data_IF_908513281202
#
_entry.id   IF_908513281202
#
_cell.length_a   1.000
_cell.length_b   1.000
_cell.length_c   1.000
_cell.angle_alpha   90.00
_cell.angle_beta   90.00
_cell.angle_gamma   90.00
#
_symmetry.space_group_name_H-M   'P 1'
#
loop_
_entity.id
_entity.type
_entity.pdbx_description
1 polymer ?
#
# COMPACT_ATOMS: atom_id res chain seq x y z
N UNK A 1 -30.73 2.63 -7.05
CA UNK A 1 -29.87 1.98 -6.25
C UNK A 1 -28.33 2.82 -6.33
N UNK A 2 -27.94 2.79 -5.13
CA UNK A 2 -26.72 3.50 -5.26
C UNK A 2 -25.39 2.58 -5.28
N UNK A 3 -24.66 3.06 -6.24
CA UNK A 3 -23.05 2.36 -6.47
C UNK A 3 -22.89 2.94 -4.67
N UNK A 4 -21.83 1.75 -4.26
CA UNK A 4 -20.89 1.54 -2.86
C UNK A 4 -19.91 2.69 -3.39
N UNK A 5 -19.92 4.06 -2.91
CA UNK A 5 -18.66 5.10 -2.82
C UNK A 5 -17.41 4.62 -2.26
N UNK A 6 -16.27 4.41 -2.76
CA UNK A 6 -14.99 4.39 -1.92
C UNK A 6 -14.42 5.97 -1.73
N UNK A 7 -13.71 5.88 -0.62
CA UNK A 7 -13.24 7.41 -0.64
C UNK A 7 -12.29 7.11 -0.37
N UNK A 8 -10.83 7.59 -0.70
CA UNK A 8 -9.33 7.33 -0.34
C UNK A 8 -9.02 8.16 0.57
N UNK A 9 -8.31 8.22 1.61
CA UNK A 9 -7.86 9.64 2.41
C UNK A 9 -6.82 8.68 2.89
N UNK A 10 -5.62 9.41 4.05
CA UNK A 10 -4.41 9.21 4.81
C UNK A 10 -5.39 8.48 5.84
N UNK A 11 -4.42 7.59 6.68
CA UNK A 11 -5.04 6.96 7.65
C UNK A 11 -5.20 7.93 9.33
N UNK A 12 -6.00 7.88 10.09
CA UNK A 12 -5.50 8.60 11.11
C UNK A 12 -6.09 8.14 12.73
N UNK A 13 -5.78 8.27 13.46
CA UNK A 13 -5.33 7.34 14.41
C UNK A 13 -7.31 6.44 14.74
N UNK A 14 -8.15 7.23 14.88
CA UNK A 14 -9.41 6.27 14.50
C UNK A 14 -9.21 5.29 13.56
N UNK A 15 -8.27 4.94 12.82
CA UNK A 15 -8.34 3.88 12.27
C UNK A 15 -7.49 2.49 12.59
N UNK A 16 -7.24 2.39 13.78
CA UNK A 16 -6.22 1.73 14.15
C UNK A 16 -6.73 0.54 14.26
N UNK A 17 -7.75 0.08 14.72
CA UNK A 17 -8.23 -1.11 14.84
C UNK A 17 -8.68 -1.72 13.52
N UNK A 18 -9.33 -0.98 12.79
CA UNK A 18 -9.51 -1.94 11.78
C UNK A 18 -7.95 -1.87 10.39
N UNK A 19 -7.55 -1.12 10.53
CA UNK A 19 -5.97 -1.51 9.80
C UNK A 19 -5.30 -2.64 10.54
N UNK A 20 -5.26 -2.61 11.21
CA UNK A 20 -4.47 -3.81 12.23
C UNK A 20 -5.22 -5.17 11.62
N UNK A 21 -6.56 -5.41 11.57
CA UNK A 21 -6.89 -6.50 11.26
C UNK A 21 -7.08 -7.11 9.36
N UNK A 22 -7.28 -5.58 9.11
CA UNK A 22 -6.57 -6.01 7.81
C UNK A 22 -5.10 -5.98 7.18
N UNK A 23 -4.00 -5.25 7.73
CA UNK A 23 -2.76 -5.59 7.80
C UNK A 23 -2.19 -7.31 7.90
N UNK A 24 -2.85 -7.75 9.38
CA UNK A 24 -2.67 -8.73 9.99
C UNK A 24 -3.46 -9.70 8.85
N UNK A 25 -4.69 -9.98 8.31
CA UNK A 25 -5.17 -10.43 7.15
C UNK A 25 -4.02 -10.54 6.11
N UNK A 26 -3.43 -9.69 5.39
CA UNK A 26 -2.43 -9.50 4.18
C UNK A 26 -1.32 -10.23 4.86
N UNK A 27 -1.07 -9.94 5.88
CA UNK A 27 0.10 -11.16 6.50
C UNK A 27 0.11 -12.07 6.18
N UNK A 28 -1.14 -12.97 6.91
CA UNK A 28 -1.76 -14.14 5.99
C UNK A 28 -2.33 -14.59 5.08
N UNK A 29 -2.54 -13.90 3.83
CA UNK A 29 -2.03 -14.00 2.27
C UNK A 29 -0.68 -14.45 2.11
N UNK A 30 0.43 -13.53 2.79
CA UNK A 30 1.41 -14.21 2.76
C UNK A 30 2.52 -15.13 3.21
N UNK A 31 1.61 -15.74 3.82
CA UNK A 31 1.97 -16.78 4.76
C UNK A 31 3.35 -16.19 5.96
N UNK A 32 2.28 -15.22 6.55
CA UNK A 32 3.42 -14.37 7.35
C UNK A 32 2.75 -14.15 8.63
N UNK A 33 2.80 -14.47 10.13
CA UNK A 33 2.21 -14.31 11.07
C UNK A 33 2.71 -13.19 12.10
N UNK A 34 1.98 -11.80 11.80
CA UNK A 34 2.97 -10.72 12.62
C UNK A 34 2.81 -10.99 13.53
N UNK A 35 3.58 -10.61 14.25
CA UNK A 35 3.77 -10.24 15.81
C UNK A 35 3.03 -9.07 16.23
N UNK A 36 2.44 -8.83 17.37
CA UNK A 36 2.18 -7.19 17.72
C UNK A 36 3.25 -6.73 17.74
N UNK A 37 4.37 -6.72 17.98
CA UNK A 37 5.28 -5.50 18.18
C UNK A 37 5.56 -5.00 16.57
N UNK A 38 5.37 -5.88 15.47
CA UNK A 38 5.30 -5.20 14.23
C UNK A 38 4.60 -4.41 14.21
N UNK A 39 2.97 -5.11 14.28
CA UNK A 39 1.79 -4.00 14.10
C UNK A 39 2.05 -2.98 14.79
N UNK A 40 2.22 -2.97 15.79
CA UNK A 40 2.42 -1.38 16.88
C UNK A 40 3.48 -0.83 16.46
N UNK A 41 4.74 -1.22 15.72
CA UNK A 41 5.54 -0.21 15.16
C UNK A 41 5.26 -0.05 13.96
N UNK A 42 4.89 -0.26 13.14
CA UNK A 42 4.46 0.24 12.03
C UNK A 42 3.18 1.13 11.69
N UNK A 43 2.37 0.92 13.19
CA UNK A 43 1.47 1.84 13.37
C UNK A 43 1.79 3.32 14.00
N UNK A 44 2.83 2.92 15.00
CA UNK A 44 3.76 4.31 14.95
C UNK A 44 4.68 5.14 13.59
N UNK A 45 4.47 4.47 13.17
CA UNK A 45 5.37 5.28 12.19
C UNK A 45 4.50 5.96 11.32
N UNK A 46 3.10 5.31 10.85
CA UNK A 46 1.96 5.83 10.24
C UNK A 46 1.87 6.92 10.71
N UNK A 47 1.72 6.97 12.21
CA UNK A 47 0.71 7.98 12.93
C UNK A 47 2.13 9.66 13.07
N UNK A 48 3.73 9.13 12.86
CA UNK A 48 4.75 9.97 12.76
C UNK A 48 4.83 10.85 11.37
N UNK A 49 4.40 12.05 11.32
CA UNK A 49 4.19 12.78 10.46
C UNK A 49 5.67 13.16 9.46
N UNK A 50 6.57 12.99 10.51
CA UNK A 50 8.25 12.77 9.88
C UNK A 50 9.05 11.62 9.33
N UNK A 51 7.75 10.04 9.27
CA UNK A 51 8.58 9.07 9.09
C UNK A 51 8.25 8.91 7.17
N UNK A 52 9.42 8.33 6.77
CA UNK A 52 8.59 8.10 4.96
C UNK A 52 7.25 7.21 4.81
N UNK A 53 7.39 6.30 5.76
CA UNK A 53 5.72 5.77 5.27
C UNK A 53 4.44 6.23 5.86
N UNK A 54 3.63 6.71 4.42
CA UNK A 54 2.39 6.84 4.85
C UNK A 54 1.11 5.87 4.21
N UNK A 55 0.21 6.00 5.19
CA UNK A 55 -0.73 4.53 5.15
C UNK A 55 -1.83 6.09 4.16
N UNK A 56 -2.51 4.50 3.32
CA UNK A 56 -3.73 5.31 2.83
C UNK A 56 -4.77 3.88 3.22
N UNK A 57 -6.34 4.56 3.31
CA UNK A 57 -7.08 3.68 3.56
C UNK A 57 -8.44 3.97 2.55
N UNK A 58 -9.35 3.08 2.22
CA UNK A 58 -10.28 3.05 1.70
C UNK A 58 -11.29 2.78 2.22
N UNK A 59 -12.28 3.75 2.21
CA UNK A 59 -13.61 3.51 3.07
C UNK A 59 -14.50 3.69 2.19
N UNK A 60 -15.74 2.13 2.35
CA UNK A 60 -16.82 2.31 2.10
C UNK A 60 -18.09 2.14 2.62
N UNK A 61 -18.91 2.82 2.34
CA UNK A 61 -19.90 2.47 3.75
C UNK A 61 -19.99 2.98 4.89
N UNK A 62 -18.93 3.75 5.21
CA UNK A 62 -18.33 4.29 6.58
C UNK A 62 -17.42 3.20 7.22
N UNK A 63 -17.00 2.34 6.81
CA UNK A 63 -16.21 1.27 6.79
C UNK A 63 -15.01 1.06 6.23
N UNK A 64 -13.68 0.52 6.74
CA UNK A 64 -12.12 0.81 6.14
C UNK A 64 -12.57 -0.69 5.54
N UNK A 65 -11.80 -0.38 4.16
CA UNK A 65 -12.24 -1.81 3.50
C UNK A 65 -10.58 -1.93 2.65
N UNK A 66 -9.84 -1.41 2.55
CA UNK A 66 -8.58 -1.32 1.92
C UNK A 66 -7.40 -0.93 2.37
N UNK A 67 -6.45 -0.87 2.78
CA UNK A 67 -5.47 0.15 2.83
C UNK A 67 -4.23 -0.12 2.38
N UNK A 68 -2.76 1.07 1.92
CA UNK A 68 -2.07 0.92 0.95
C UNK A 68 -0.75 1.63 1.93
N UNK A 69 0.19 1.08 1.91
CA UNK A 69 1.60 1.85 2.56
C UNK A 69 2.64 2.21 1.19
N UNK A 70 2.85 3.34 1.16
CA UNK A 70 3.95 4.00 0.68
C UNK A 70 5.13 4.49 0.77
N UNK A 71 6.18 4.72 0.90
CA UNK A 71 7.52 5.70 1.39
C UNK A 71 8.10 6.28 -0.02
N UNK A 72 8.33 7.58 0.44
CA UNK A 72 9.03 8.20 0.13
C UNK A 72 10.96 7.59 0.00
N UNK A 73 11.93 7.47 -1.07
CA UNK A 73 13.13 7.37 -0.76
C UNK A 73 13.67 8.00 -1.72
N UNK A 74 15.02 8.40 -1.69
CA UNK A 74 15.76 9.00 -2.42
C UNK A 74 16.26 8.21 -3.77
N UNK A 75 15.87 9.38 -4.44
CA UNK A 75 16.14 8.64 -6.12
C UNK A 75 17.34 9.15 -6.41
N UNK A 76 18.24 8.30 -6.52
CA UNK A 76 19.99 9.04 -6.65
C UNK A 76 20.33 9.27 -8.34
N UNK A 77 19.37 8.70 -9.12
CA UNK A 77 19.09 9.03 -10.57
C UNK A 77 18.94 10.40 -11.03
N UNK A 78 17.91 10.63 -10.48
CA UNK A 78 17.33 12.19 -10.44
C UNK A 78 17.50 13.02 -9.72
N UNK A 79 18.61 12.63 -8.43
CA UNK A 79 18.49 13.64 -7.04
C UNK A 79 17.27 14.41 -6.97
N UNK A 80 16.47 13.35 -6.39
CA UNK A 80 15.34 13.51 -5.88
C UNK A 80 14.43 12.57 -5.65
N UNK A 81 12.59 12.69 -5.02
CA UNK A 81 12.21 11.66 -4.38
C UNK A 81 11.47 10.44 -5.38
N UNK A 82 11.75 9.63 -4.82
CA UNK A 82 11.16 8.10 -5.62
C UNK A 82 10.36 7.60 -4.43
N UNK A 83 9.57 6.75 -4.70
CA UNK A 83 8.08 6.18 -4.39
C UNK A 83 8.27 4.79 -4.36
N UNK A 84 8.15 4.03 -2.85
CA UNK A 84 7.69 2.32 -2.87
C UNK A 84 6.50 1.85 -2.12
N UNK A 85 5.67 1.69 -3.23
CA UNK A 85 4.27 1.11 -2.74
C UNK A 85 4.74 -0.41 -1.87
N UNK A 86 4.95 -0.31 -0.92
CA UNK A 86 4.79 -1.71 0.19
C UNK A 86 4.02 -2.84 -0.03
N UNK A 87 2.78 -2.31 0.36
CA UNK A 87 1.51 -2.66 0.57
C UNK A 87 0.57 -2.57 0.32
N UNK A 88 -0.54 -3.56 -0.61
CA UNK A 88 -1.81 -2.94 -1.12
C UNK A 88 -2.68 -3.84 -0.75
N UNK A 89 -3.98 -4.14 -0.14
CA UNK A 89 -4.77 -4.49 0.23
C UNK A 89 -6.13 -3.80 -0.09
N UNK A 90 -6.74 -5.56 -0.53
CA UNK A 90 -8.49 -4.84 -0.37
C UNK A 90 -9.17 -6.39 0.35
N UNK A 91 -10.29 -5.59 1.68
CA UNK A 91 -10.59 -6.73 2.44
C UNK A 91 -11.05 -7.55 0.77
N UNK A 92 -11.08 -8.96 1.12
CA UNK A 92 -11.56 -10.13 0.29
C UNK A 92 -13.19 -9.55 0.08
N UNK A 93 -13.77 -9.54 1.06
CA UNK A 93 -15.40 -9.35 0.73
C UNK A 93 -16.09 -7.79 -0.34
N UNK A 94 -15.05 -7.34 -0.60
CA UNK A 94 -14.43 -6.16 -1.36
C UNK A 94 -13.92 -6.32 -2.91
N UNK A 95 -13.48 -7.56 -3.07
CA UNK A 95 -12.74 -7.61 -4.24
C UNK A 95 -13.47 -7.33 -5.42
N UNK A 96 -13.34 -6.79 -6.46
CA UNK A 96 -13.82 -6.25 -7.96
C UNK A 96 -14.67 -5.41 -7.72
N UNK A 97 -15.07 -4.66 -6.41
CA UNK A 97 -15.31 -3.44 -6.37
C UNK A 97 -13.96 -2.10 -6.98
N UNK A 98 -13.12 -2.26 -7.55
CA UNK A 98 -12.07 -0.96 -7.73
C UNK A 98 -11.21 -0.67 -6.44
N UNK A 99 -11.31 -0.99 -5.32
CA UNK A 99 -10.93 -0.41 -3.91
C UNK A 99 -9.40 -1.09 -4.20
N UNK A 100 -8.82 -1.67 -4.56
CA UNK A 100 -7.34 -1.58 -5.40
C UNK A 100 -7.38 -0.51 -6.42
N UNK A 101 -7.46 -0.45 -7.06
CA UNK A 101 -7.18 0.23 -7.89
C UNK A 101 -7.10 2.10 -7.54
N UNK A 102 -8.39 2.14 -6.92
CA UNK A 102 -8.53 3.43 -6.05
C UNK A 102 -7.34 3.94 -5.53
N UNK A 103 -6.71 3.04 -4.54
CA UNK A 103 -5.87 2.98 -3.69
C UNK A 103 -4.54 3.26 -4.45
N UNK A 104 -3.99 2.70 -5.70
CA UNK A 104 -3.05 3.11 -6.52
C UNK A 104 -3.27 4.26 -6.56
N UNK A 105 -3.97 4.54 -7.22
CA UNK A 105 -4.44 5.66 -8.12
C UNK A 105 -3.94 7.11 -6.83
N UNK A 106 -4.82 6.95 -5.86
CA UNK A 106 -4.51 8.12 -4.80
C UNK A 106 -3.30 8.13 -4.37
N UNK A 107 -2.19 6.91 -4.11
CA UNK A 107 -0.77 6.89 -4.09
C UNK A 107 -0.29 7.75 -4.75
N UNK A 108 -0.46 7.47 -5.99
CA UNK A 108 0.31 7.77 -7.11
C UNK A 108 -0.10 9.45 -6.89
N UNK A 109 -1.06 10.14 -7.38
CA UNK A 109 -0.96 11.37 -6.71
C UNK A 109 -0.94 12.14 -5.48
N UNK A 110 -0.65 10.98 -4.20
CA UNK A 110 0.26 11.46 -3.41
C UNK A 110 1.99 12.32 -3.63
N UNK A 111 2.17 11.15 -4.83
CA UNK A 111 3.93 11.34 -4.99
C UNK A 111 3.80 12.51 -6.28
N UNK A 112 2.96 12.92 -6.85
CA UNK A 112 2.80 13.68 -7.82
C UNK A 112 2.36 14.76 -7.33
N UNK A 113 2.25 14.79 -5.73
CA UNK A 113 1.93 16.27 -4.95
C UNK A 113 3.33 16.29 -4.00
N UNK A 114 3.68 15.44 -4.07
CA UNK A 114 5.00 15.59 -3.34
C UNK A 114 6.40 15.26 -4.02
N UNK A 115 6.54 16.12 -5.21
CA UNK A 115 7.74 16.02 -5.93
C UNK A 115 7.93 15.69 -7.04
N UNK A 116 7.16 14.28 -7.27
CA UNK A 116 6.85 13.33 -8.94
C UNK A 116 7.95 12.45 -8.62
N UNK A 117 8.44 11.80 -9.12
CA UNK A 117 9.70 10.81 -9.55
C UNK A 117 8.70 9.86 -9.93
N UNK A 118 9.08 8.54 -9.76
CA UNK A 118 8.76 6.94 -9.88
C UNK A 118 7.62 6.14 -8.86
N UNK A 119 7.37 5.60 -9.00
CA UNK A 119 6.66 4.56 -7.56
C UNK A 119 6.82 3.64 -8.74
N UNK A 120 6.68 2.72 -7.75
CA UNK A 120 7.31 1.15 -7.76
C UNK A 120 6.73 0.40 -6.96
N UNK A 121 6.20 -0.87 -7.81
CA UNK A 121 5.73 -1.74 -6.69
C UNK A 121 6.47 -3.29 -7.14
N UNK A 122 6.76 -4.25 -6.42
CA UNK A 122 6.84 -5.87 -6.72
C UNK A 122 5.49 -6.49 -6.35
N UNK A 123 4.89 -7.51 -7.21
CA UNK A 123 3.80 -8.40 -6.81
C UNK A 123 4.31 -10.07 -7.06
N UNK A 124 4.17 -11.16 -6.30
CA UNK A 124 4.73 -12.63 -6.40
C UNK A 124 4.33 -12.71 -8.23
N UNK A 125 5.25 -13.34 -8.86
CA UNK A 125 5.57 -13.45 -10.18
C UNK A 125 4.32 -14.76 -10.63
N UNK A 126 3.88 -15.34 -9.57
CA UNK A 126 2.46 -16.33 -10.09
C UNK A 126 1.40 -15.65 -9.53
N UNK A 127 1.14 -14.15 -8.53
CA UNK A 127 -0.20 -13.51 -8.65
C UNK A 127 -0.39 -13.19 -10.16
N UNK A 128 -1.25 -13.86 -10.78
CA UNK A 128 -1.62 -13.49 -12.27
C UNK A 128 -2.49 -12.54 -12.26
N UNK A 129 -3.75 -12.17 -11.47
CA UNK A 129 -4.72 -11.26 -10.64
C UNK A 129 -4.19 -10.39 -10.68
N UNK A 130 -3.60 -9.71 -9.89
CA UNK A 130 -2.60 -8.58 -9.70
C UNK A 130 -2.03 -8.23 -10.37
N UNK A 131 -1.32 -8.95 -11.38
CA UNK A 131 -0.75 -8.65 -12.57
C UNK A 131 -1.38 -7.83 -13.58
N UNK A 132 -3.06 -8.94 -13.77
CA UNK A 132 -3.69 -7.92 -15.13
C UNK A 132 -3.73 -6.72 -14.50
N UNK A 133 -4.57 -6.53 -13.37
CA UNK A 133 -4.71 -4.56 -12.96
C UNK A 133 -3.35 -4.21 -13.12
N UNK A 134 -2.36 -4.47 -12.84
CA UNK A 134 -0.63 -4.09 -12.66
C UNK A 134 -0.81 -3.37 -14.08
N UNK A 135 -0.98 -4.05 -14.90
CA UNK A 135 -0.41 -3.94 -16.56
C UNK A 135 -1.51 -3.17 -17.40
N UNK A 136 -2.19 -2.65 -16.74
CA UNK A 136 -3.45 -1.27 -17.17
C UNK A 136 -2.92 -0.17 -16.68
N UNK A 137 -2.38 -0.40 -15.33
CA UNK A 137 -1.99 1.28 -14.82
C UNK A 137 -0.50 1.26 -14.72
N UNK A 138 0.25 0.59 -15.28
CA UNK A 138 1.87 0.45 -15.13
C UNK A 138 2.66 -0.43 -15.99
N UNK A 139 3.69 0.10 -16.58
CA UNK A 139 4.70 -0.57 -17.04
C UNK A 139 5.32 -1.75 -16.41
N UNK A 140 5.25 -3.18 -16.48
CA UNK A 140 6.44 -3.96 -16.39
C UNK A 140 7.62 -3.65 -16.33
N UNK A 141 8.28 -3.82 -15.44
CA UNK A 141 9.79 -4.18 -15.29
C UNK A 141 10.83 -5.04 -15.98
N UNK A 142 11.61 -4.70 -16.64
CA UNK A 142 12.49 -6.10 -17.00
C UNK A 142 13.34 -6.32 -15.65
N UNK A 143 13.55 -5.72 -14.68
CA UNK A 143 14.44 -5.37 -13.54
C UNK A 143 14.22 -7.04 -12.04
N UNK A 144 15.04 -7.24 -11.74
CA UNK A 144 15.16 -8.74 -11.11
C UNK A 144 15.46 -7.83 -9.46
N UNK A 145 14.60 -8.38 -8.64
CA UNK A 145 14.76 -8.26 -7.10
C UNK A 145 15.96 -9.53 -6.17
N UNK A 146 16.70 -8.94 -6.21
CA UNK A 146 17.57 -9.51 -5.16
C UNK A 146 17.50 -9.11 -3.53
N UNK A 147 17.53 -10.56 -3.14
CA UNK A 147 16.96 -10.00 -1.15
C UNK A 147 18.45 -10.79 -0.70
N UNK A 148 19.25 -10.18 0.32
CA UNK A 148 20.09 -11.08 0.95
C UNK A 148 19.89 -10.45 3.03
N UNK A 149 19.73 -11.74 3.39
CA UNK A 149 19.57 -11.23 4.57
C UNK A 149 21.33 -11.01 4.92
N UNK A 150 20.61 -9.68 6.39
CA UNK A 150 21.84 -9.04 7.34
C UNK A 150 21.80 -9.05 8.53
N UNK A 151 23.05 -9.58 9.00
CA UNK A 151 22.81 -9.18 10.89
C UNK A 151 22.94 -8.06 11.25
N UNK A 152 22.43 -8.02 12.48
CA UNK A 152 21.78 -6.84 12.68
C UNK A 152 20.63 -6.72 13.79
#
# INVERSE_FOLDING_TARGET
MSESSITIRQASPGDAERWRELFTAYGVFYETDFDGAVLDGVWTWILDPEHPVTAFVAEADGTVVGFAHVRMQPDTFLAGPGWFLDDLFADPAHRGSGVGTALLEAVADHASANGGGTLRWITAADNERAQRVYDRLATRTTWVTYERETSG
#
